data_IF_906603109400
#
_entry.id   IF_906603109400
#
_cell.length_a   1.000
_cell.length_b   1.000
_cell.length_c   1.000
_cell.angle_alpha   90.00
_cell.angle_beta   90.00
_cell.angle_gamma   90.00
#
_symmetry.space_group_name_H-M   'P 1'
#
loop_
_entity.id
_entity.type
_entity.pdbx_description
1 polymer ?
#
# COMPACT_ATOMS: atom_id res chain seq x y z
N UNK A 1 18.54 3.25 -27.87
CA UNK A 1 19.28 3.78 -26.14
C UNK A 1 18.28 5.26 -26.41
N UNK A 2 18.42 5.85 -27.31
CA UNK A 2 17.85 7.13 -26.99
C UNK A 2 16.00 7.41 -26.83
N UNK A 3 15.55 6.29 -27.78
CA UNK A 3 13.39 5.88 -27.84
C UNK A 3 13.48 5.90 -26.23
N UNK A 4 14.08 4.67 -25.69
CA UNK A 4 13.47 4.79 -23.87
C UNK A 4 13.71 6.35 -23.09
N UNK A 5 14.83 6.80 -23.39
CA UNK A 5 14.74 8.28 -22.77
C UNK A 5 14.06 8.91 -22.96
N UNK A 6 13.30 9.54 -24.34
CA UNK A 6 12.64 10.14 -24.72
C UNK A 6 10.99 10.04 -24.27
N UNK A 7 10.64 8.41 -24.17
CA UNK A 7 9.45 7.74 -23.70
C UNK A 7 9.26 8.31 -22.21
N UNK A 8 10.29 8.07 -21.22
CA UNK A 8 10.67 8.19 -19.96
C UNK A 8 10.59 9.70 -19.43
N UNK A 9 10.70 10.39 -20.51
CA UNK A 9 10.92 12.30 -20.08
C UNK A 9 9.53 12.58 -20.67
N UNK A 10 9.00 11.79 -20.77
CA UNK A 10 6.99 12.27 -22.01
C UNK A 10 6.43 11.62 -20.65
N UNK A 11 6.62 10.55 -19.72
CA UNK A 11 5.60 9.99 -18.85
C UNK A 11 6.09 10.12 -17.73
N UNK A 12 6.86 10.98 -17.36
CA UNK A 12 7.43 11.86 -16.07
C UNK A 12 6.20 12.60 -15.32
N UNK A 13 5.59 13.90 -16.45
CA UNK A 13 4.81 15.12 -15.93
C UNK A 13 3.51 14.23 -15.80
N UNK A 14 3.22 13.11 -16.71
CA UNK A 14 1.97 12.17 -16.33
C UNK A 14 1.97 11.74 -15.14
N UNK A 15 3.02 10.87 -14.76
CA UNK A 15 3.00 9.85 -13.38
C UNK A 15 3.19 11.21 -12.20
N UNK A 16 3.72 12.06 -12.90
CA UNK A 16 3.73 13.65 -11.37
C UNK A 16 2.05 13.97 -11.27
N UNK A 17 1.42 14.58 -12.23
CA UNK A 17 -0.11 14.50 -12.22
C UNK A 17 -0.36 13.84 -11.55
N UNK A 18 -0.52 12.36 -11.96
CA UNK A 18 -1.33 11.36 -10.90
C UNK A 18 -0.80 11.58 -9.11
N UNK A 19 0.44 11.05 -9.28
CA UNK A 19 1.00 11.11 -7.96
C UNK A 19 0.13 12.37 -7.15
N UNK A 20 0.48 13.52 -7.87
CA UNK A 20 -0.04 14.54 -7.50
C UNK A 20 -1.54 14.51 -7.10
N UNK A 21 -2.52 14.58 -8.27
CA UNK A 21 -4.24 13.60 -7.50
C UNK A 21 -4.28 13.15 -6.93
N UNK A 22 -3.86 11.91 -6.16
CA UNK A 22 -3.63 10.67 -5.41
C UNK A 22 -2.66 11.16 -4.30
N UNK A 23 -2.31 12.64 -4.02
CA UNK A 23 -1.25 12.65 -2.99
C UNK A 23 -1.51 12.10 -1.80
N UNK A 24 -2.77 11.69 -1.17
CA UNK A 24 -3.62 11.11 -0.01
C UNK A 24 -2.74 9.59 0.35
N UNK A 25 -3.04 8.49 -1.28
CA UNK A 25 -2.21 7.59 -1.09
C UNK A 25 -0.71 7.79 -1.49
N UNK A 26 0.04 8.58 -1.68
CA UNK A 26 1.33 8.53 -1.23
C UNK A 26 1.64 9.16 -0.17
N UNK A 27 1.30 9.76 0.60
CA UNK A 27 1.20 9.72 2.32
C UNK A 27 1.40 8.95 3.14
N UNK A 28 -0.11 8.01 2.91
CA UNK A 28 -0.05 7.02 3.10
C UNK A 28 0.84 5.41 3.88
N UNK A 29 0.94 5.66 2.12
CA UNK A 29 1.92 4.60 1.47
C UNK A 29 4.17 5.33 1.71
N UNK A 30 3.81 6.29 2.38
CA UNK A 30 4.93 6.37 3.01
C UNK A 30 5.31 6.22 4.10
N UNK A 31 3.89 6.76 4.72
CA UNK A 31 4.09 6.49 6.51
C UNK A 31 4.20 4.99 6.76
N UNK A 32 3.21 4.11 5.68
CA UNK A 32 3.68 2.50 6.15
C UNK A 32 4.87 1.92 5.73
N UNK A 33 5.87 2.72 4.84
CA UNK A 33 6.93 2.24 4.56
C UNK A 33 8.16 2.44 5.72
N UNK A 34 7.77 4.23 5.92
CA UNK A 34 8.09 4.49 7.32
C UNK A 34 8.16 3.51 8.27
N UNK A 35 6.53 3.14 8.90
CA UNK A 35 6.84 2.52 10.23
C UNK A 35 7.20 1.07 9.70
N UNK A 36 7.20 0.18 8.76
CA UNK A 36 7.74 -0.99 8.13
C UNK A 36 9.29 -1.04 9.08
N UNK A 37 9.95 0.05 8.28
CA UNK A 37 11.43 0.46 8.07
C UNK A 37 11.85 0.43 9.66
N UNK A 38 11.16 1.68 10.35
CA UNK A 38 11.25 1.83 12.15
C UNK A 38 10.94 -0.23 12.82
N UNK A 39 9.90 -0.53 12.33
CA UNK A 39 9.45 -1.91 12.82
C UNK A 39 10.60 -2.87 12.89
N UNK A 40 11.02 -2.82 11.48
CA UNK A 40 12.25 -4.31 11.36
C UNK A 40 13.73 -3.46 11.96
N UNK A 41 14.03 -2.34 12.03
CA UNK A 41 15.25 -1.59 12.82
C UNK A 41 15.34 -1.86 13.91
N UNK A 42 14.34 -0.67 14.76
CA UNK A 42 14.40 -0.91 16.10
C UNK A 42 13.18 -1.88 16.58
N UNK A 43 12.48 -2.87 16.22
CA UNK A 43 11.50 -3.60 16.61
C UNK A 43 10.27 -2.53 17.55
N UNK A 44 10.25 -1.24 16.93
CA UNK A 44 9.18 -0.25 17.88
C UNK A 44 7.96 -0.81 16.66
N UNK A 45 6.86 -0.71 17.39
CA UNK A 45 5.49 -0.78 17.23
C UNK A 45 4.81 0.31 17.12
N UNK A 46 5.09 1.28 16.09
CA UNK A 46 4.45 2.47 15.53
C UNK A 46 3.48 2.42 14.78
N UNK A 47 3.01 0.76 14.41
CA UNK A 47 1.85 0.86 13.81
C UNK A 47 0.67 1.42 14.77
N UNK A 48 -0.35 1.93 13.54
CA UNK A 48 -1.47 2.31 14.45
C UNK A 48 -2.15 1.19 15.18
N UNK A 49 -2.49 1.10 16.51
CA UNK A 49 -3.10 0.10 16.87
C UNK A 49 -4.38 0.04 16.71
N UNK A 50 -4.85 -0.91 16.59
CA UNK A 50 -6.70 -0.75 15.89
C UNK A 50 -7.37 -0.11 17.13
N UNK A 51 -7.74 1.00 16.66
CA UNK A 51 -8.81 2.09 17.62
C UNK A 51 -9.96 0.71 18.41
N UNK A 52 -10.86 -0.55 17.00
CA UNK A 52 -11.80 -0.86 17.25
C UNK A 52 -11.15 -2.08 18.36
N UNK A 53 -10.14 -2.25 18.65
CA UNK A 53 -9.38 -3.08 19.83
C UNK A 53 -9.31 -2.48 21.01
N UNK A 54 -9.13 -1.66 20.67
CA UNK A 54 -8.32 -0.75 21.94
C UNK A 54 -9.57 0.15 22.68
N UNK A 55 -10.43 0.90 21.86
CA UNK A 55 -11.98 1.42 22.43
C UNK A 55 -12.95 0.58 23.03
N UNK A 56 -13.31 -0.61 21.99
CA UNK A 56 -14.29 -1.51 22.17
C UNK A 56 -13.98 -3.21 22.80
N UNK A 57 -12.60 -3.26 22.69
CA UNK A 57 -12.55 -4.73 22.94
C UNK A 57 -12.43 -5.72 21.97
N UNK A 58 -13.47 -5.27 20.85
CA UNK A 58 -13.78 -6.12 19.87
C UNK A 58 -13.10 -6.16 18.64
N UNK A 59 -12.86 -7.29 18.41
CA UNK A 59 -12.32 -7.52 17.00
C UNK A 59 -12.75 -7.28 15.86
N UNK A 60 -12.78 -6.02 14.97
CA UNK A 60 -13.65 -6.03 14.38
C UNK A 60 -12.71 -6.56 12.35
N UNK A 61 -13.68 -6.71 11.43
CA UNK A 61 -12.49 -7.50 10.55
C UNK A 61 -11.88 -7.12 9.69
N UNK A 62 -11.18 -5.83 10.06
CA UNK A 62 -10.28 -5.27 9.37
C UNK A 62 -9.08 -5.62 11.12
N UNK A 63 -9.20 -5.44 11.86
CA UNK A 63 -8.02 -6.07 12.53
C UNK A 63 -6.87 -6.94 12.22
N UNK A 64 -5.96 -6.17 12.76
CA UNK A 64 -4.95 -7.18 12.28
C UNK A 64 -3.84 -7.24 10.42
N UNK A 65 -4.96 -6.51 9.86
CA UNK A 65 -4.90 -6.27 8.26
C UNK A 65 -3.25 -6.15 7.93
N UNK A 66 -2.78 -4.73 8.81
CA UNK A 66 -1.50 -4.21 8.68
C UNK A 66 -0.53 -5.21 8.81
N UNK A 67 -0.88 -6.18 10.29
CA UNK A 67 0.05 -7.52 10.67
C UNK A 67 0.21 -8.56 9.52
N UNK A 68 -0.88 -8.48 8.50
CA UNK A 68 -1.05 -9.33 8.23
C UNK A 68 -0.28 -8.88 6.61
N UNK A 69 -0.09 -8.23 6.41
CA UNK A 69 0.50 -7.30 5.01
C UNK A 69 1.98 -7.35 5.46
N UNK A 70 2.13 -7.04 7.06
CA UNK A 70 4.02 -7.14 7.19
C UNK A 70 4.51 -8.42 6.78
N UNK A 71 3.36 -9.59 7.39
CA UNK A 71 3.71 -11.05 7.55
C UNK A 71 4.04 -11.30 6.01
N UNK A 72 2.98 -10.44 5.16
CA UNK A 72 3.47 -11.00 3.44
C UNK A 72 4.49 -10.60 2.91
N UNK A 73 4.73 -9.50 3.42
CA UNK A 73 6.28 -8.82 3.02
C UNK A 73 7.09 -9.89 3.65
N UNK A 74 6.91 -9.71 4.78
CA UNK A 74 8.25 -11.00 5.02
C UNK A 74 8.14 -12.04 4.61
N UNK A 75 7.12 -12.63 3.73
CA UNK A 75 7.08 -13.71 2.65
C UNK A 75 6.54 -15.08 3.72
N UNK A 76 6.05 -14.45 5.06
CA UNK A 76 5.50 -15.41 6.07
C UNK A 76 3.87 -15.54 5.77
N UNK A 77 3.18 -16.55 4.63
CA UNK A 77 1.51 -16.73 4.38
C UNK A 77 1.22 -17.31 5.37
N UNK A 78 1.69 -17.46 6.28
CA UNK A 78 1.01 -18.73 7.55
C UNK A 78 0.73 -17.72 8.25
N UNK A 79 2.22 -16.46 9.25
CA UNK A 79 1.38 -15.74 9.89
C UNK A 79 0.63 -14.84 9.20
N UNK A 80 0.22 -14.62 8.12
CA UNK A 80 -0.25 -13.68 7.14
C UNK A 80 -1.92 -13.93 7.15
N UNK A 81 -2.48 -15.12 7.00
CA UNK A 81 -3.18 -16.14 7.08
C UNK A 81 -3.90 -16.37 8.52
N UNK A 82 -3.15 -16.05 9.52
CA UNK A 82 -3.51 -16.33 10.73
C UNK A 82 -3.59 -14.78 11.14
N UNK A 83 -2.71 -13.78 11.10
CA UNK A 83 -3.25 -12.05 11.35
C UNK A 83 -4.87 -11.80 10.74
N UNK A 84 -4.58 -12.18 9.51
CA UNK A 84 -6.08 -11.86 8.72
C UNK A 84 -6.20 -12.11 7.28
N UNK A 85 -6.76 -13.02 7.17
CA UNK A 85 -7.19 -13.46 5.81
C UNK A 85 -7.57 -12.38 4.66
N UNK A 86 -8.32 -11.50 4.94
CA UNK A 86 -8.81 -10.33 4.28
C UNK A 86 -7.44 -9.97 3.29
N UNK A 87 -6.38 -9.92 3.49
CA UNK A 87 -5.47 -9.15 3.24
C UNK A 87 -4.99 -9.71 2.04
N UNK A 88 -5.76 -11.72 1.29
CA UNK A 88 -5.36 -12.05 0.32
C UNK A 88 -6.38 -11.31 -1.02
N UNK A 89 -7.34 -10.77 -0.39
CA UNK A 89 -8.41 -10.35 -1.20
C UNK A 89 -8.69 -8.93 -1.38
N UNK A 90 -8.10 -8.17 -0.58
CA UNK A 90 -8.29 -6.82 -0.27
C UNK A 90 -6.81 -6.52 -0.99
N UNK A 91 -5.93 -7.16 -0.88
CA UNK A 91 -4.41 -6.58 -1.57
C UNK A 91 -4.85 -6.90 -3.04
N UNK A 92 -4.80 -7.94 -3.78
CA UNK A 92 -5.13 -7.59 -5.64
C UNK A 92 -6.13 -7.26 -5.47
N UNK A 93 -7.51 -6.84 -4.82
CA UNK A 93 -8.53 -6.28 -5.43
C UNK A 93 -8.01 -4.38 -5.45
N UNK A 94 -7.62 -3.83 -4.70
CA UNK A 94 -6.75 -2.48 -4.35
C UNK A 94 -5.32 -2.89 -5.40
N UNK A 95 -4.82 -3.80 -5.71
CA UNK A 95 -3.87 -3.43 -6.81
C UNK A 95 -4.35 -3.42 -8.35
N UNK A 96 -5.00 -4.31 -8.63
CA UNK A 96 -6.42 -4.40 -9.55
C UNK A 96 -6.56 -2.57 -9.71
N UNK A 97 -7.88 -2.46 -8.94
CA UNK A 97 -8.16 -0.76 -9.06
C UNK A 97 -7.24 0.39 -8.89
N UNK A 98 -6.30 0.14 -8.61
CA UNK A 98 -4.96 1.19 -8.83
C UNK A 98 -4.63 0.89 -10.28
N UNK A 99 -4.25 -0.33 -10.87
CA UNK A 99 -3.88 -0.17 -11.97
C UNK A 99 -4.45 -0.10 -13.02
N UNK A 100 -5.75 -0.33 -12.87
CA UNK A 100 -7.12 -0.25 -14.13
C UNK A 100 -7.17 1.95 -13.87
N UNK A 101 -7.05 2.18 -12.87
CA UNK A 101 -7.12 3.66 -12.21
C UNK A 101 -6.11 4.22 -13.15
N UNK A 102 -4.94 3.55 -12.88
CA UNK A 102 -3.39 4.55 -13.92
C UNK A 102 -3.67 4.13 -15.29
N UNK A 103 -3.94 2.98 -15.58
CA UNK A 103 -4.34 2.85 -17.49
C UNK A 103 -5.28 4.12 -17.90
N UNK A 104 -6.29 3.90 -17.51
CA UNK A 104 -7.04 5.23 -17.65
C UNK A 104 -6.84 6.21 -17.74
N UNK A 105 -5.94 7.07 -15.91
CA UNK A 105 -5.45 8.21 -16.53
C UNK A 105 -4.80 8.21 -17.23
N UNK A 106 -3.26 7.28 -18.26
CA UNK A 106 -2.46 7.79 -19.22
C UNK A 106 -3.66 7.82 -20.47
N UNK A 107 -4.87 7.09 -20.53
CA UNK A 107 -5.70 6.93 -22.02
C UNK A 107 -6.09 8.06 -21.67
N UNK A 108 -6.50 8.95 -20.98
CA UNK A 108 -7.44 10.28 -21.05
C UNK A 108 -6.71 11.39 -20.73
N UNK A 109 -5.15 11.24 -20.97
CA UNK A 109 -3.95 12.07 -20.65
C UNK A 109 -3.00 11.82 -22.42
N UNK A 110 -3.33 11.20 -22.60
CA UNK A 110 -2.63 10.88 -24.08
C UNK A 110 -3.44 11.63 -25.33
#
# INVERSE_FOLDING_TARGET
>A
MENHLKKAKQLYPIIIAYLKRHFILVIVAAYYLIALTLYIFAKIDVLIPCLWKTIFNVKCPGCGLTTAFINLLSFDFSAAWKSNPLIFIVLPGLTYYIIRDFILFIKNNK
#
